data_IF_855469691119
#
_entry.id   IF_855469691119
#
_cell.length_a   1.000
_cell.length_b   1.000
_cell.length_c   1.000
_cell.angle_alpha   90.00
_cell.angle_beta   90.00
_cell.angle_gamma   90.00
#
_symmetry.space_group_name_H-M   'P 1'
#
loop_
_entity.id
_entity.type
_entity.pdbx_description
1 polymer ?
#
# COMPACT_ATOMS: atom_id res chain seq x y z
N UNK A 1 13.46 10.16 37.95
CA UNK A 1 12.58 9.62 37.18
C UNK A 1 13.07 9.61 35.85
N UNK A 2 13.22 7.85 35.57
CA UNK A 2 13.97 7.64 34.06
C UNK A 2 12.87 7.22 33.47
N UNK A 3 12.33 7.93 32.35
CA UNK A 3 11.58 7.51 31.17
C UNK A 3 12.05 6.83 29.95
N UNK A 4 12.55 5.30 30.00
CA UNK A 4 12.91 5.06 28.95
C UNK A 4 12.20 5.51 27.66
N UNK A 5 12.38 6.00 26.72
CA UNK A 5 11.57 6.15 25.51
C UNK A 5 12.00 4.68 24.51
N UNK A 6 10.48 3.75 24.62
CA UNK A 6 10.51 2.61 24.00
C UNK A 6 9.97 2.83 22.46
N UNK A 7 10.46 1.74 21.69
CA UNK A 7 10.91 2.44 20.69
C UNK A 7 8.74 2.12 20.24
N UNK A 8 8.02 2.93 19.63
CA UNK A 8 7.27 2.34 18.94
C UNK A 8 6.76 2.37 17.66
N UNK A 9 5.98 1.12 17.35
CA UNK A 9 5.98 0.42 16.27
C UNK A 9 5.28 1.40 14.92
N UNK A 10 5.81 1.74 13.62
CA UNK A 10 5.55 2.34 12.70
C UNK A 10 3.80 1.95 12.47
N UNK A 11 3.24 3.07 12.27
CA UNK A 11 1.60 3.11 12.04
C UNK A 11 1.42 2.92 10.24
N UNK A 12 0.38 1.69 9.99
CA UNK A 12 0.66 1.83 8.44
C UNK A 12 -0.99 2.63 8.06
N UNK A 13 -1.52 3.02 7.58
CA UNK A 13 -2.90 4.04 7.10
C UNK A 13 -3.31 3.45 5.89
N UNK A 14 -4.32 4.20 5.10
CA UNK A 14 -4.90 4.51 3.97
C UNK A 14 -6.13 3.40 3.54
N UNK A 15 -5.80 3.03 2.14
CA UNK A 15 -6.83 2.11 1.65
C UNK A 15 -6.17 0.89 1.67
N UNK A 16 -6.37 -0.53 2.06
CA UNK A 16 -5.88 -1.62 2.23
C UNK A 16 -6.43 -2.61 1.28
N UNK A 17 -7.45 -2.51 0.99
CA UNK A 17 -8.34 -2.92 -0.06
C UNK A 17 -9.48 -2.50 -0.98
N UNK A 18 -9.74 -3.11 -2.21
CA UNK A 18 -10.41 -2.88 -2.90
C UNK A 18 -11.17 -4.13 -3.57
N UNK A 19 -12.24 -3.63 -4.24
CA UNK A 19 -13.29 -4.63 -4.45
C UNK A 19 -13.48 -4.46 -6.12
N UNK A 20 -12.93 -5.50 -7.21
CA UNK A 20 -13.03 -5.19 -8.65
C UNK A 20 -13.89 -6.47 -8.88
N UNK A 21 -15.00 -6.08 -9.83
CA UNK A 21 -16.37 -7.19 -10.45
C UNK A 21 -15.54 -6.98 -12.18
N UNK A 22 -15.97 -8.40 -12.48
CA UNK A 22 -15.24 -8.45 -14.07
C UNK A 22 -16.36 -7.35 -14.69
N UNK A 23 -15.83 -6.39 -15.77
CA UNK A 23 -15.87 -5.89 -17.06
C UNK A 23 -16.41 -6.77 -18.19
N UNK A 24 -17.13 -5.95 -19.27
CA UNK A 24 -17.39 -6.16 -20.48
C UNK A 24 -16.17 -6.64 -21.00
N UNK A 25 -16.68 -7.52 -22.73
CA UNK A 25 -15.66 -7.93 -23.07
C UNK A 25 -15.10 -6.46 -23.72
N UNK A 26 -13.34 -6.42 -23.69
CA UNK A 26 -13.04 -5.16 -23.99
C UNK A 26 -12.63 -3.88 -22.77
N UNK A 27 -12.82 -4.13 -21.92
CA UNK A 27 -12.83 -3.43 -20.58
C UNK A 27 -11.53 -4.03 -19.88
N UNK A 28 -10.73 -2.73 -19.43
CA UNK A 28 -9.72 -2.67 -18.60
C UNK A 28 -10.28 -2.40 -17.30
N UNK A 29 -11.04 -2.98 -15.95
CA UNK A 29 -11.03 -2.83 -15.15
C UNK A 29 -10.05 -3.04 -14.10
N UNK A 30 -9.70 -1.80 -13.47
CA UNK A 30 -8.81 -1.11 -12.08
C UNK A 30 -9.25 -1.48 -10.95
N UNK A 31 -8.65 -1.37 -10.00
CA UNK A 31 -8.78 -0.68 -8.66
C UNK A 31 -7.42 -0.15 -8.12
N UNK A 32 -7.37 0.64 -7.40
CA UNK A 32 -6.84 1.70 -6.49
C UNK A 32 -6.69 2.35 -5.30
N UNK A 33 -5.74 2.49 -4.56
CA UNK A 33 -5.74 2.99 -3.36
C UNK A 33 -4.20 3.47 -3.05
N UNK A 34 -4.69 4.25 -1.76
CA UNK A 34 -3.19 4.79 -1.14
C UNK A 34 -2.63 4.37 0.14
N UNK A 35 -1.47 3.98 0.31
CA UNK A 35 -1.13 3.88 1.54
C UNK A 35 -0.01 5.13 2.46
N UNK A 36 -0.22 5.27 3.50
CA UNK A 36 0.80 6.11 4.46
C UNK A 36 1.36 5.09 5.19
N UNK A 37 2.91 5.80 5.80
CA UNK A 37 3.27 5.09 6.97
C UNK A 37 3.92 6.10 7.72
N UNK A 38 3.69 6.49 8.88
CA UNK A 38 4.28 6.79 9.81
C UNK A 38 4.88 6.50 10.98
N UNK A 39 5.78 6.85 11.64
CA UNK A 39 6.55 6.57 13.11
C UNK A 39 6.65 8.18 13.89
N UNK A 40 6.33 7.30 15.38
CA UNK A 40 6.13 8.47 16.38
C UNK A 40 7.88 8.68 16.49
N UNK A 41 8.38 7.83 16.65
CA UNK A 41 9.97 7.93 17.23
C UNK A 41 11.01 8.82 16.30
N UNK A 42 11.47 9.99 16.71
CA UNK A 42 12.38 11.06 16.04
C UNK A 42 13.49 10.55 16.17
N UNK A 43 13.19 10.61 14.18
CA UNK A 43 14.98 10.06 13.53
C UNK A 43 14.23 8.81 12.71
N UNK A 44 13.10 8.02 12.94
CA UNK A 44 12.11 7.37 12.23
C UNK A 44 11.60 7.55 10.87
N UNK A 45 11.84 7.40 9.71
CA UNK A 45 11.15 7.98 8.60
C UNK A 45 10.92 6.63 7.40
N UNK A 46 10.01 5.80 8.33
CA UNK A 46 9.63 4.82 6.93
C UNK A 46 9.15 5.37 5.64
N UNK A 47 9.04 3.88 4.82
CA UNK A 47 8.75 4.55 3.94
C UNK A 47 8.21 2.98 2.80
N UNK A 48 7.34 3.18 2.39
CA UNK A 48 7.05 1.96 0.95
C UNK A 48 7.93 1.72 0.14
N UNK A 49 8.38 0.97 -0.58
CA UNK A 49 9.17 0.55 -1.67
C UNK A 49 8.29 0.51 -2.97
N UNK A 50 8.40 1.04 -3.95
CA UNK A 50 8.15 0.74 -5.60
C UNK A 50 8.34 -1.03 -5.88
N UNK A 51 6.72 -1.38 -5.57
CA UNK A 51 6.47 -2.53 -6.48
C UNK A 51 6.27 -2.33 -7.76
N UNK A 52 7.56 -3.03 -8.28
CA UNK A 52 7.05 -3.24 -10.07
C UNK A 52 5.66 -4.30 -10.42
N UNK A 53 5.28 -4.10 -11.47
CA UNK A 53 4.16 -4.96 -11.84
C UNK A 53 4.14 -6.57 -11.70
N UNK A 54 3.60 -7.14 -10.59
CA UNK A 54 3.52 -8.69 -10.26
C UNK A 54 2.50 -9.25 -10.68
N UNK A 55 2.33 -10.47 -11.42
CA UNK A 55 1.43 -11.67 -11.41
C UNK A 55 0.75 -12.02 -10.29
N UNK A 56 -0.62 -11.57 -9.90
CA UNK A 56 -1.44 -12.25 -9.43
C UNK A 56 -2.18 -13.96 -9.92
N UNK A 57 -3.30 -14.36 -9.00
CA UNK A 57 -3.77 -15.59 -10.16
C UNK A 57 -4.47 -14.85 -10.89
N UNK A 58 -5.20 -13.70 -11.54
CA UNK A 58 -6.30 -13.36 -11.80
C UNK A 58 -5.66 -12.33 -12.89
N UNK A 59 -4.85 -11.25 -12.42
CA UNK A 59 -4.24 -9.86 -12.69
C UNK A 59 -2.88 -9.36 -12.55
N UNK A 60 -2.70 -7.84 -12.26
CA UNK A 60 -1.46 -7.37 -11.70
C UNK A 60 -1.80 -6.95 -10.77
N UNK A 61 -0.50 -6.57 -9.57
CA UNK A 61 -0.33 -5.57 -8.94
C UNK A 61 0.87 -4.53 -8.76
N UNK A 62 1.05 -3.68 -9.52
CA UNK A 62 2.30 -2.66 -9.03
C UNK A 62 2.08 -1.58 -7.92
N UNK A 63 2.92 -1.12 -7.09
CA UNK A 63 2.64 0.26 -6.58
C UNK A 63 4.19 1.40 -6.84
N UNK A 64 3.44 2.46 -6.58
CA UNK A 64 4.46 3.69 -6.65
C UNK A 64 4.13 4.80 -5.45
N UNK A 65 5.39 4.93 -4.98
CA UNK A 65 5.13 6.18 -3.86
C UNK A 65 3.65 5.98 -3.19
N UNK A 66 3.37 4.80 -2.47
CA UNK A 66 2.34 4.50 -1.68
C UNK A 66 0.96 4.00 -2.17
N UNK A 67 0.63 4.43 -3.34
CA UNK A 67 -0.05 4.34 -4.70
C UNK A 67 -0.07 3.24 -5.10
N UNK A 68 -0.91 1.95 -4.71
CA UNK A 68 -0.98 0.56 -5.62
C UNK A 68 -1.87 0.50 -6.60
N UNK A 69 -1.86 0.08 -7.44
CA UNK A 69 -2.90 -0.32 -8.66
C UNK A 69 -2.96 -1.88 -8.66
N UNK A 70 -4.51 -2.24 -8.57
CA UNK A 70 -4.38 -3.26 -9.06
C UNK A 70 -5.55 -3.79 -10.34
N UNK A 71 -4.38 -3.88 -11.48
CA UNK A 71 -5.82 -4.00 -12.98
C UNK A 71 -5.80 -5.81 -13.02
N UNK A 72 -7.49 -6.19 -12.82
CA UNK A 72 -7.61 -7.49 -13.18
C UNK A 72 -7.29 -7.83 -14.81
#
# INVERSE_FOLDING_TARGET
MHIANTDDASVISGDRQAVVNEGDIGDTVTATGQLSITDVDTGDNPSFIDVASTATTYGHIEMRNGQWTYTL
#
